data_IF_179867981263
#
_entry.id   IF_179867981263
#
_cell.length_a   1.000
_cell.length_b   1.000
_cell.length_c   1.000
_cell.angle_alpha   90.00
_cell.angle_beta   90.00
_cell.angle_gamma   90.00
#
_symmetry.space_group_name_H-M   'P 1'
#
loop_
_entity.id
_entity.type
_entity.pdbx_description
1 polymer ?
#
# COMPACT_ATOMS: atom_id res chain seq x y z
N UNK A 1 68.99 -32.24 20.74
CA UNK A 1 68.14 -33.00 19.47
C UNK A 1 66.33 -32.79 19.61
N UNK A 2 66.31 -32.30 21.07
CA UNK A 2 64.53 -31.86 21.07
C UNK A 2 64.08 -30.55 20.42
N UNK A 3 65.04 -29.71 20.29
CA UNK A 3 64.77 -27.92 20.02
C UNK A 3 64.96 -28.31 18.59
N UNK A 4 65.60 -28.94 17.69
CA UNK A 4 65.71 -29.14 15.94
C UNK A 4 64.23 -29.47 15.74
N UNK A 5 63.82 -30.34 16.74
CA UNK A 5 62.47 -31.11 16.02
C UNK A 5 61.47 -30.24 16.52
N UNK A 6 61.47 -29.34 16.87
CA UNK A 6 60.45 -28.12 17.40
C UNK A 6 60.40 -27.12 16.61
N UNK A 7 61.64 -26.75 16.34
CA UNK A 7 61.91 -25.33 15.28
C UNK A 7 61.50 -26.17 14.26
N UNK A 8 61.70 -27.74 13.33
CA UNK A 8 61.41 -28.02 12.03
C UNK A 8 59.60 -28.07 12.06
N UNK A 9 58.93 -28.37 13.27
CA UNK A 9 57.81 -28.54 13.50
C UNK A 9 57.10 -27.14 13.36
N UNK A 10 57.54 -26.08 14.13
CA UNK A 10 56.78 -24.94 14.24
C UNK A 10 57.33 -24.25 12.65
N UNK A 11 57.91 -24.80 12.16
CA UNK A 11 58.15 -24.39 10.86
C UNK A 11 57.17 -24.51 9.50
N UNK A 12 57.19 -25.95 10.36
CA UNK A 12 55.92 -26.47 9.07
C UNK A 12 54.43 -25.80 9.47
N UNK A 13 54.21 -25.72 10.79
CA UNK A 13 52.61 -25.15 10.62
C UNK A 13 52.48 -23.86 10.46
N UNK A 14 53.72 -22.54 10.35
CA UNK A 14 54.08 -21.34 9.67
C UNK A 14 53.55 -21.40 8.51
N UNK A 15 54.29 -22.30 7.48
CA UNK A 15 54.36 -22.81 6.19
C UNK A 15 52.85 -22.70 5.53
N UNK A 16 52.36 -23.94 6.14
CA UNK A 16 51.08 -24.45 6.54
C UNK A 16 49.94 -23.28 6.55
N UNK A 17 50.17 -22.41 7.63
CA UNK A 17 49.05 -21.37 7.47
C UNK A 17 49.53 -20.09 6.78
N UNK A 18 50.49 -19.78 6.14
CA UNK A 18 50.60 -19.28 4.88
C UNK A 18 50.01 -19.49 3.96
N UNK A 19 50.42 -20.73 3.90
CA UNK A 19 49.62 -21.43 1.97
C UNK A 19 47.85 -21.26 2.80
N UNK A 20 47.59 -21.70 3.38
CA UNK A 20 46.01 -21.70 3.75
C UNK A 20 45.49 -19.91 3.69
N UNK A 21 46.40 -18.98 4.09
CA UNK A 21 45.65 -17.32 3.87
C UNK A 21 45.72 -17.29 2.41
N UNK A 22 47.03 -17.87 1.36
CA UNK A 22 47.35 -18.06 0.34
C UNK A 22 46.18 -17.90 -0.34
N UNK A 23 45.52 -19.30 -0.37
CA UNK A 23 44.64 -20.39 -1.28
C UNK A 23 43.28 -19.07 -0.79
N UNK A 24 42.87 -18.99 0.77
CA UNK A 24 41.61 -17.77 0.81
C UNK A 24 41.74 -16.68 0.17
N UNK A 25 43.07 -15.77 -0.01
CA UNK A 25 43.24 -14.66 -0.62
C UNK A 25 42.75 -14.96 -2.16
N UNK A 26 43.37 -15.69 -2.75
CA UNK A 26 43.01 -16.23 -4.14
C UNK A 26 41.69 -16.49 -4.38
N UNK A 27 41.08 -17.37 -3.39
CA UNK A 27 39.89 -17.60 -3.48
C UNK A 27 38.46 -16.53 -3.98
N UNK A 28 38.88 -16.07 -2.58
CA UNK A 28 38.24 -14.47 -2.14
C UNK A 28 38.74 -13.69 -3.70
N UNK A 29 39.38 -13.58 -4.67
CA UNK A 29 39.56 -13.01 -5.37
C UNK A 29 39.02 -13.19 -6.75
N UNK A 30 39.08 -14.69 -6.53
CA UNK A 30 38.29 -15.41 -8.04
C UNK A 30 36.74 -15.19 -7.55
N UNK A 31 36.17 -15.66 -6.83
CA UNK A 31 34.98 -14.82 -6.53
C UNK A 31 34.57 -13.13 -6.66
N UNK A 32 35.21 -12.07 -5.88
CA UNK A 32 35.35 -11.13 -6.21
C UNK A 32 35.09 -10.99 -8.27
N UNK A 33 36.07 -11.47 -8.95
CA UNK A 33 36.09 -11.58 -10.33
C UNK A 33 35.03 -11.82 -11.13
N UNK A 34 34.68 -13.12 -10.62
CA UNK A 34 33.15 -13.47 -10.97
C UNK A 34 32.16 -13.05 -10.75
N UNK A 35 31.94 -12.32 -9.36
CA UNK A 35 30.83 -11.44 -9.19
C UNK A 35 30.90 -10.12 -9.70
N UNK A 36 32.15 -9.30 -10.22
CA UNK A 36 32.23 -9.02 -11.03
C UNK A 36 31.72 -8.62 -12.44
N UNK A 37 31.74 -9.92 -13.04
CA UNK A 37 31.57 -10.30 -14.60
C UNK A 37 30.15 -10.56 -13.99
N UNK A 38 29.13 -11.25 -13.62
CA UNK A 38 27.94 -11.20 -13.12
C UNK A 38 27.51 -9.83 -13.29
N UNK A 39 27.88 -9.00 -12.40
CA UNK A 39 26.92 -7.74 -12.26
C UNK A 39 27.38 -7.03 -13.77
N UNK A 40 28.34 -7.39 -14.47
CA UNK A 40 28.75 -6.87 -15.94
C UNK A 40 27.66 -7.80 -17.15
N UNK A 41 27.01 -8.98 -16.89
CA UNK A 41 25.96 -9.23 -17.84
C UNK A 41 24.99 -9.37 -17.58
N UNK A 42 24.40 -8.60 -16.41
CA UNK A 42 22.67 -8.35 -16.02
C UNK A 42 23.02 -7.38 -17.08
N UNK A 43 21.91 -8.03 -18.46
CA UNK A 43 21.12 -7.01 -18.83
C UNK A 43 20.72 -5.80 -18.70
N UNK A 44 21.09 -4.45 -19.43
CA UNK A 44 20.75 -3.23 -19.24
C UNK A 44 19.21 -3.34 -19.03
N UNK A 45 18.82 -3.72 -17.86
CA UNK A 45 17.07 -3.50 -17.57
C UNK A 45 16.14 -3.35 -18.10
N UNK A 46 15.85 -4.24 -19.09
CA UNK A 46 14.14 -3.18 -19.57
C UNK A 46 13.59 -1.76 -18.55
N UNK A 47 13.70 -0.72 -19.06
CA UNK A 47 13.50 0.21 -18.61
C UNK A 47 12.10 0.05 -18.36
N UNK A 48 11.71 0.13 -16.42
CA UNK A 48 10.40 -0.22 -15.56
C UNK A 48 9.61 1.37 -16.57
N UNK A 49 8.69 0.26 -17.08
CA UNK A 49 7.57 0.90 -17.84
C UNK A 49 6.89 1.51 -16.80
N UNK A 50 6.29 2.98 -16.89
CA UNK A 50 5.39 4.04 -16.20
C UNK A 50 4.08 3.33 -16.42
N UNK A 51 3.68 3.27 -14.86
CA UNK A 51 2.19 2.13 -15.10
C UNK A 51 1.71 3.31 -14.69
N UNK A 52 0.45 3.43 -15.82
CA UNK A 52 -1.43 4.74 -15.37
C UNK A 52 -2.22 3.45 -15.13
N UNK A 53 -2.61 3.65 -14.45
CA UNK A 53 -3.83 2.84 -14.25
C UNK A 53 -5.23 4.01 -14.26
N UNK A 54 -6.30 4.06 -15.31
CA UNK A 54 -7.61 5.12 -15.84
C UNK A 54 -8.69 4.76 -14.68
N UNK A 55 -9.32 4.88 -14.10
CA UNK A 55 -10.80 4.86 -13.21
C UNK A 55 -11.62 5.96 -13.77
N UNK A 56 -12.65 4.93 -14.49
CA UNK A 56 -13.55 5.46 -14.67
C UNK A 56 -14.93 5.47 -13.97
N UNK A 57 -15.11 6.98 -13.30
CA UNK A 57 -16.28 6.65 -12.58
C UNK A 57 -17.42 6.12 -12.52
N UNK A 58 -17.72 5.83 -11.01
CA UNK A 58 -19.30 5.06 -11.54
C UNK A 58 -19.42 3.91 -12.03
N UNK A 59 -20.79 3.22 -12.23
CA UNK A 59 -20.87 2.02 -13.33
C UNK A 59 -22.14 1.31 -12.72
N UNK A 60 -22.80 0.48 -13.75
CA UNK A 60 -23.66 -0.39 -12.95
C UNK A 60 -24.81 0.08 -12.95
N UNK A 61 -25.36 -0.27 -11.42
CA UNK A 61 -26.48 0.52 -11.36
C UNK A 61 -26.43 2.09 -11.14
N UNK A 62 -25.00 2.71 -10.68
CA UNK A 62 -24.72 4.06 -10.21
C UNK A 62 -24.45 4.50 -11.59
N UNK A 63 -25.64 5.40 -11.77
CA UNK A 63 -25.42 6.27 -13.05
C UNK A 63 -24.55 7.53 -12.94
N UNK A 64 -24.28 7.94 -11.77
CA UNK A 64 -23.55 9.16 -11.57
C UNK A 64 -24.86 10.19 -11.63
N UNK A 65 -24.20 11.66 -11.84
CA UNK A 65 -24.83 12.47 -12.32
C UNK A 65 -25.65 12.68 -14.23
N UNK A 66 -26.70 13.22 -14.36
CA UNK A 66 -26.66 13.03 -15.78
C UNK A 66 -27.31 14.45 -16.36
N UNK A 67 -27.06 15.02 -17.51
CA UNK A 67 -28.07 15.84 -18.73
C UNK A 67 -28.50 15.76 -19.67
N UNK A 68 -29.87 16.15 -19.51
CA UNK A 68 -30.83 16.03 -20.97
C UNK A 68 -30.01 17.53 -21.73
N UNK A 69 -29.73 16.68 -23.60
CA UNK A 69 -29.51 18.19 -24.17
C UNK A 69 -30.55 17.48 -25.26
N UNK A 70 -31.34 18.46 -26.34
CA UNK A 70 -32.01 17.72 -27.32
C UNK A 70 -33.08 16.66 -27.21
N UNK A 71 -33.24 16.46 -25.57
CA UNK A 71 -34.26 15.21 -25.47
C UNK A 71 -32.98 14.08 -25.52
N UNK A 72 -32.16 13.87 -25.30
CA UNK A 72 -31.08 12.83 -25.62
C UNK A 72 -30.25 13.51 -23.71
N UNK A 73 -30.59 11.81 -22.80
CA UNK A 73 -29.97 11.83 -21.81
C UNK A 73 -28.71 11.47 -21.78
N UNK A 74 -27.83 12.15 -21.13
CA UNK A 74 -26.15 11.77 -20.65
C UNK A 74 -26.30 11.82 -19.51
N UNK A 75 -25.23 10.78 -19.13
CA UNK A 75 -25.19 9.86 -18.10
C UNK A 75 -23.97 9.55 -17.53
N UNK A 76 -23.26 10.64 -16.65
CA UNK A 76 -21.58 10.49 -16.33
C UNK A 76 -20.89 8.95 -16.45
N UNK A 77 -21.35 8.00 -15.77
CA UNK A 77 -21.00 6.88 -16.41
C UNK A 77 -20.79 6.15 -17.49
N UNK A 78 -20.92 6.80 -18.19
CA UNK A 78 -21.17 6.18 -19.82
C UNK A 78 -20.30 7.44 -20.60
N UNK A 79 -20.64 8.23 -20.43
CA UNK A 79 -19.36 9.72 -20.59
C UNK A 79 -17.87 9.28 -19.40
N UNK A 80 -17.82 9.32 -18.39
CA UNK A 80 -16.39 8.49 -18.13
C UNK A 80 -16.03 7.89 -18.92
N UNK A 81 -16.31 6.48 -18.92
CA UNK A 81 -16.21 5.14 -19.69
C UNK A 81 -15.67 5.37 -20.94
N UNK A 82 -16.30 6.38 -21.96
CA UNK A 82 -16.18 7.15 -23.14
C UNK A 82 -14.65 7.91 -23.49
N UNK A 83 -14.48 8.71 -22.03
CA UNK A 83 -13.46 9.45 -21.94
C UNK A 83 -11.91 8.18 -21.70
N UNK A 84 -12.78 7.69 -20.50
CA UNK A 84 -11.57 6.54 -20.25
C UNK A 84 -10.83 5.69 -21.76
N UNK A 85 -11.72 5.10 -22.36
CA UNK A 85 -11.54 4.36 -23.30
C UNK A 85 -10.46 5.25 -24.54
N UNK A 86 -10.68 6.52 -24.51
CA UNK A 86 -10.17 7.66 -25.34
C UNK A 86 -8.62 8.13 -24.85
N UNK A 87 -8.86 8.11 -23.05
CA UNK A 87 -7.07 8.74 -22.80
C UNK A 87 -6.38 6.96 -22.75
N UNK A 88 -6.99 6.00 -22.36
CA UNK A 88 -6.46 4.38 -22.94
C UNK A 88 -5.59 4.19 -24.19
N UNK A 89 -6.52 4.43 -25.18
CA UNK A 89 -5.55 4.46 -26.43
C UNK A 89 -4.76 5.60 -26.82
N UNK A 90 -5.19 6.54 -26.23
CA UNK A 90 -3.85 8.15 -26.78
C UNK A 90 -3.06 7.75 -25.91
N UNK A 91 -2.51 7.02 -24.57
CA UNK A 91 -1.54 7.13 -23.76
C UNK A 91 -0.82 5.74 -24.48
N UNK A 92 -1.69 4.85 -25.05
CA UNK A 92 -1.32 3.64 -25.50
C UNK A 92 -0.02 4.15 -26.88
N UNK A 93 0.09 5.32 -27.14
CA UNK A 93 0.73 5.86 -28.41
C UNK A 93 1.86 6.41 -27.88
N UNK A 94 2.51 6.32 -26.50
CA UNK A 94 3.61 6.41 -26.26
C UNK A 94 4.43 5.17 -25.52
N UNK A 95 5.86 4.80 -26.14
CA UNK A 95 6.50 4.21 -25.27
C UNK A 95 7.14 4.00 -23.95
N UNK A 96 7.10 3.19 -23.67
CA UNK A 96 7.46 2.78 -21.92
C UNK A 96 6.29 2.81 -20.94
N UNK A 97 4.97 2.72 -21.17
CA UNK A 97 4.10 3.18 -20.44
C UNK A 97 3.19 1.99 -20.73
N UNK A 98 2.76 1.13 -19.69
CA UNK A 98 1.70 0.70 -19.57
C UNK A 98 0.26 1.20 -18.98
N UNK A 99 -1.03 1.24 -19.32
CA UNK A 99 -2.06 1.15 -19.55
C UNK A 99 -3.20 0.64 -19.16
N UNK A 100 -3.55 0.48 -17.90
CA UNK A 100 -4.91 -0.60 -17.63
C UNK A 100 -6.23 0.75 -17.13
N UNK A 101 -6.98 0.01 -17.07
CA UNK A 101 -8.55 0.96 -16.52
C UNK A 101 -9.04 -0.16 -15.49
N UNK A 102 -9.61 0.57 -14.55
CA UNK A 102 -10.33 -0.38 -13.63
C UNK A 102 -11.23 -0.99 -13.99
N UNK A 103 -12.14 -0.50 -14.64
CA UNK A 103 -13.18 -1.22 -15.69
C UNK A 103 -13.23 -1.14 -16.89
N UNK A 104 -13.64 -1.78 -18.18
CA UNK A 104 -13.57 -1.72 -19.10
C UNK A 104 -15.14 -2.37 -19.65
N UNK A 105 -16.24 -2.51 -18.75
CA UNK A 105 -17.24 -2.52 -19.41
C UNK A 105 -18.51 -1.41 -18.37
N UNK A 106 -19.44 -1.47 -18.73
CA UNK A 106 -20.27 -0.84 -17.26
C UNK A 106 -20.86 -1.56 -16.18
N UNK A 107 -19.81 -1.65 -15.29
CA UNK A 107 -20.06 -2.51 -14.12
C UNK A 107 -19.11 -1.59 -12.26
N UNK A 108 -20.37 -1.66 -11.62
CA UNK A 108 -19.72 -1.19 -10.69
C UNK A 108 -18.85 -1.83 -9.75
N UNK A 109 -17.83 -0.78 -9.28
CA UNK A 109 -16.08 -0.88 -8.67
C UNK A 109 -16.67 -0.05 -7.27
N UNK A 110 -16.66 -0.57 -5.91
CA UNK A 110 -16.16 -0.08 -4.96
C UNK A 110 -14.95 0.91 -4.74
N UNK A 111 -15.01 2.33 -4.45
CA UNK A 111 -13.72 3.21 -4.71
C UNK A 111 -12.77 2.60 -3.74
N UNK A 112 -12.83 1.33 -2.71
CA UNK A 112 -11.66 1.09 -2.43
C UNK A 112 -10.99 -0.01 -3.03
N UNK A 113 -11.76 -1.02 -4.23
CA UNK A 113 -11.40 -1.89 -4.84
C UNK A 113 -10.26 -1.17 -6.22
N UNK A 114 -10.78 0.41 -6.92
CA UNK A 114 -10.51 0.87 -7.57
C UNK A 114 -9.05 1.61 -7.33
N UNK A 115 -9.00 1.88 -6.05
CA UNK A 115 -7.53 2.49 -5.41
C UNK A 115 -6.48 1.10 -4.77
N UNK A 116 -7.19 -0.04 -4.96
CA UNK A 116 -6.44 -1.23 -4.72
C UNK A 116 -5.78 -1.61 -6.13
N UNK A 117 -7.01 -1.77 -6.91
CA UNK A 117 -6.49 -2.06 -8.39
C UNK A 117 -5.27 -1.16 -8.85
N UNK A 118 -5.27 0.04 -8.32
CA UNK A 118 -3.83 0.69 -8.80
C UNK A 118 -2.37 0.50 -8.21
N UNK A 119 -2.96 -0.54 -6.79
CA UNK A 119 -1.69 -0.67 -6.19
C UNK A 119 -1.73 -2.19 -6.19
N UNK A 120 -2.09 -3.03 -6.48
CA UNK A 120 -2.16 -4.06 -6.92
C UNK A 120 -1.00 -3.92 -8.48
N UNK A 121 -1.42 -3.27 -9.09
CA UNK A 121 -0.66 -2.96 -10.57
C UNK A 121 0.59 -2.15 -10.59
N UNK A 122 0.66 -1.53 -8.99
CA UNK A 122 2.16 -0.98 -8.61
C UNK A 122 1.78 0.77 -9.60
N UNK A 123 0.54 1.30 -9.67
CA UNK A 123 0.68 1.99 -10.25
C UNK A 123 1.74 3.38 -10.18
N UNK A 124 2.45 3.90 -11.04
CA UNK A 124 3.17 5.45 -11.03
C UNK A 124 2.01 6.52 -11.00
N UNK A 125 0.71 6.23 -11.61
CA UNK A 125 -0.44 7.31 -11.28
C UNK A 125 -1.74 6.84 -11.73
N UNK A 126 -3.06 7.31 -10.92
CA UNK A 126 -3.95 7.13 -10.50
C UNK A 126 -4.94 8.22 -11.28
N UNK A 127 -5.73 7.95 -12.63
CA UNK A 127 -6.65 9.07 -13.02
C UNK A 127 -7.91 8.94 -13.19
N UNK A 128 -8.70 9.45 -11.96
CA UNK A 128 -9.83 8.86 -11.96
C UNK A 128 -10.69 9.83 -13.40
N UNK A 129 -11.96 9.84 -13.48
CA UNK A 129 -12.73 10.38 -15.03
C UNK A 129 -14.18 10.65 -14.37
N UNK A 130 -14.68 12.07 -14.88
CA UNK A 130 -15.71 12.29 -13.82
C UNK A 130 -16.09 13.81 -14.67
N UNK A 131 -17.76 13.59 -13.92
CA UNK A 131 -18.41 14.69 -14.83
C UNK A 131 -19.26 15.53 -13.99
N UNK A 132 -18.75 16.34 -13.21
CA UNK A 132 -19.63 17.03 -11.97
C UNK A 132 -20.79 17.58 -12.40
N UNK A 133 -21.83 18.44 -11.29
CA UNK A 133 -23.33 18.67 -11.26
C UNK A 133 -23.59 19.39 -9.94
N UNK A 134 -23.59 20.93 -10.35
CA UNK A 134 -24.34 21.73 -9.24
C UNK A 134 -26.29 22.03 -9.34
N UNK A 135 -26.55 22.00 -8.48
CA UNK A 135 -28.43 21.96 -8.16
C UNK A 135 -28.12 23.44 -8.30
N UNK A 136 -29.48 23.92 -9.38
CA UNK A 136 -29.48 25.23 -9.59
C UNK A 136 -29.29 26.87 -10.25
N UNK A 137 -27.74 25.51 -10.97
CA UNK A 137 -26.55 26.66 -11.19
C UNK A 137 -26.60 26.79 -12.81
N UNK A 138 -27.13 26.99 -13.58
CA UNK A 138 -26.92 27.44 -15.12
C UNK A 138 -25.46 28.15 -15.20
N UNK A 139 -25.04 28.77 -13.89
CA UNK A 139 -23.98 29.28 -14.12
C UNK A 139 -22.42 29.03 -14.22
N UNK A 140 -22.82 28.02 -13.37
CA UNK A 140 -21.36 26.99 -12.61
C UNK A 140 -21.09 26.19 -13.83
N UNK A 141 -19.90 26.17 -14.53
CA UNK A 141 -19.55 25.33 -15.54
C UNK A 141 -17.39 25.25 -16.09
N UNK A 142 -17.50 24.75 -16.36
CA UNK A 142 -15.96 24.41 -16.43
C UNK A 142 -15.35 23.15 -15.95
N UNK A 143 -14.10 23.07 -15.99
CA UNK A 143 -13.30 21.61 -15.74
C UNK A 143 -12.46 22.26 -14.52
N UNK A 144 -12.41 21.47 -13.23
CA UNK A 144 -11.64 20.85 -12.04
C UNK A 144 -10.87 19.44 -12.17
N UNK A 145 -9.75 19.58 -11.04
CA UNK A 145 -9.07 18.44 -10.69
C UNK A 145 -8.73 18.45 -9.53
N UNK A 146 -9.37 16.96 -8.37
CA UNK A 146 -9.32 17.34 -7.64
C UNK A 146 -7.80 16.45 -7.13
N UNK A 147 -6.69 16.86 -5.94
CA UNK A 147 -5.69 16.03 -6.29
C UNK A 147 -5.34 15.60 -4.61
N UNK A 148 -4.35 15.26 -4.09
CA UNK A 148 -4.14 14.83 -2.55
C UNK A 148 -3.81 16.33 -2.09
N UNK A 149 -4.32 16.61 -0.79
CA UNK A 149 -4.49 17.80 -0.37
C UNK A 149 -2.70 18.24 0.17
N UNK A 150 -2.00 17.12 0.41
CA UNK A 150 -0.55 17.03 0.88
C UNK A 150 -0.77 17.05 2.48
N UNK A 151 -1.47 16.37 3.20
CA UNK A 151 -1.61 16.45 4.61
C UNK A 151 -0.55 15.10 5.23
N UNK A 152 -0.61 14.38 4.09
CA UNK A 152 0.35 13.21 4.90
C UNK A 152 1.38 13.12 3.42
N UNK A 153 1.32 13.05 2.23
CA UNK A 153 2.20 12.68 1.40
C UNK A 153 2.41 13.99 0.93
N UNK A 154 3.02 15.14 1.18
CA UNK A 154 3.11 16.34 0.56
C UNK A 154 3.82 16.24 -1.25
N UNK A 155 4.35 15.27 -1.39
CA UNK A 155 5.30 15.11 -2.45
C UNK A 155 4.30 14.07 -3.46
N UNK A 156 2.94 13.71 -3.32
CA UNK A 156 2.37 12.86 -4.17
C UNK A 156 1.47 14.27 -4.87
N UNK A 157 0.63 14.84 -3.60
CA UNK A 157 0.07 16.60 -4.17
C UNK A 157 1.27 16.95 -4.82
N UNK A 158 2.36 17.37 -4.61
CA UNK A 158 3.42 18.35 -5.95
C UNK A 158 2.85 17.86 -7.33
N UNK A 159 3.46 16.38 -7.65
CA UNK A 159 3.11 15.73 -8.70
C UNK A 159 2.40 15.96 -9.00
N UNK A 160 0.63 15.31 -8.16
CA UNK A 160 -0.73 15.65 -9.08
C UNK A 160 -0.95 16.67 -9.43
N UNK A 161 -0.46 17.94 -8.44
CA UNK A 161 -0.83 19.31 -8.85
C UNK A 161 -0.50 20.09 -10.55
N UNK A 162 0.40 19.49 -10.59
CA UNK A 162 1.75 19.94 -11.56
C UNK A 162 1.18 19.34 -12.69
N UNK A 163 1.04 17.81 -12.69
CA UNK A 163 0.27 16.85 -13.79
C UNK A 163 -1.33 17.75 -14.13
N UNK A 164 -2.08 18.35 -13.15
CA UNK A 164 -3.49 18.58 -13.15
C UNK A 164 -3.83 20.08 -13.78
N UNK A 165 -2.45 20.49 -13.35
CA UNK A 165 -2.38 22.58 -13.94
C UNK A 165 -2.39 22.02 -15.50
N UNK A 166 -1.08 21.34 -16.00
CA UNK A 166 -0.50 21.23 -17.18
C UNK A 166 -2.34 20.54 -17.97
N UNK A 167 -3.13 19.46 -17.78
CA UNK A 167 -4.35 19.54 -18.08
C UNK A 167 -5.75 20.28 -18.21
N UNK A 168 -5.53 20.88 -16.78
CA UNK A 168 -6.49 21.93 -17.43
C UNK A 168 -6.02 22.84 -17.99
N UNK A 169 -4.86 23.57 -18.42
CA UNK A 169 -4.64 24.82 -19.54
C UNK A 169 -4.94 23.85 -20.89
N UNK A 170 -4.21 23.00 -20.75
CA UNK A 170 -4.71 22.00 -22.73
C UNK A 170 -6.28 22.13 -22.13
N UNK A 171 -7.01 22.24 -21.60
CA UNK A 171 -8.38 21.76 -21.33
C UNK A 171 -9.44 23.32 -21.68
N UNK A 172 -8.51 24.35 -21.18
CA UNK A 172 -9.19 25.83 -21.63
C UNK A 172 -8.69 25.82 -22.97
N UNK A 173 -7.36 25.72 -23.61
CA UNK A 173 -6.80 25.92 -25.26
C UNK A 173 -8.10 25.20 -26.04
N UNK A 174 -8.93 23.92 -25.42
CA UNK A 174 -9.97 23.13 -26.39
C UNK A 174 -10.89 23.79 -26.14
N UNK A 175 -11.51 24.78 -24.77
CA UNK A 175 -12.60 25.65 -24.88
C UNK A 175 -13.26 25.41 -24.27
N UNK A 176 -12.70 24.85 -23.20
CA UNK A 176 -13.75 24.26 -21.81
C UNK A 176 -12.96 25.52 -20.70
N UNK A 177 -13.55 25.71 -19.82
CA UNK A 177 -13.54 26.84 -18.57
C UNK A 177 -13.04 25.96 -17.64
N UNK A 178 -11.58 26.53 -17.46
CA UNK A 178 -10.55 26.54 -16.58
C UNK A 178 -10.93 26.81 -14.96
N UNK A 179 -11.31 26.15 -14.16
CA UNK A 179 -11.89 26.32 -12.49
C UNK A 179 -10.74 26.05 -11.98
N UNK A 180 -9.77 25.59 -11.84
CA UNK A 180 -8.69 24.97 -11.20
C UNK A 180 -8.31 24.06 -10.44
N UNK A 181 -7.07 23.62 -10.26
CA UNK A 181 -6.80 22.32 -9.44
C UNK A 181 -7.34 22.83 -7.80
N UNK A 182 -8.38 21.78 -7.37
CA UNK A 182 -8.77 21.57 -6.00
C UNK A 182 -7.61 20.13 -4.55
N UNK A 183 -8.74 20.56 -3.38
CA UNK A 183 -8.29 19.33 -2.93
C UNK A 183 -9.84 19.71 -1.60
N UNK A 184 -10.00 19.11 -1.07
CA UNK A 184 -10.87 18.49 0.03
C UNK A 184 -10.36 17.93 1.01
N UNK A 185 -10.99 18.12 2.28
CA UNK A 185 -10.33 17.15 3.59
C UNK A 185 -11.59 17.24 4.07
N UNK A 186 -11.59 15.77 4.92
CA UNK A 186 -12.55 15.50 5.85
C UNK A 186 -12.52 16.38 7.05
N UNK A 187 -13.03 16.19 8.31
CA UNK A 187 -13.11 16.98 9.23
C UNK A 187 -11.95 15.64 10.02
N UNK A 188 -11.53 16.41 10.83
CA UNK A 188 -11.28 15.77 11.96
C UNK A 188 -11.32 14.46 12.89
N UNK A 189 -11.30 12.90 12.61
CA UNK A 189 -11.51 12.10 12.90
C UNK A 189 -10.71 11.36 13.12
N UNK A 190 -10.08 10.52 14.40
CA UNK A 190 -9.11 9.51 14.53
C UNK A 190 -9.35 8.41 13.71
N UNK A 191 -10.62 8.42 12.97
CA UNK A 191 -11.19 7.00 12.51
C UNK A 191 -10.29 7.16 11.19
N UNK A 192 -10.72 8.27 10.51
CA UNK A 192 -10.21 8.84 9.02
C UNK A 192 -8.98 9.35 9.15
N UNK A 193 -8.59 10.21 10.06
CA UNK A 193 -7.47 10.67 9.81
C UNK A 193 -6.24 9.57 9.38
N UNK A 194 -5.03 10.26 8.52
CA UNK A 194 -4.11 9.62 8.24
C UNK A 194 -3.05 9.19 9.31
N UNK A 195 -2.17 8.06 9.40
CA UNK A 195 -1.09 7.83 10.07
C UNK A 195 -0.43 8.56 10.85
N UNK A 196 -0.21 10.10 10.27
CA UNK A 196 0.65 11.45 11.14
C UNK A 196 -0.94 12.02 11.70
N UNK A 197 -1.65 11.57 11.65
CA UNK A 197 -2.54 12.26 12.76
C UNK A 197 -3.41 13.92 12.22
N UNK A 198 -3.23 13.57 10.92
CA UNK A 198 -3.46 14.62 9.63
C UNK A 198 -4.71 14.32 9.33
N UNK A 199 -6.00 15.57 8.90
CA UNK A 199 -7.27 15.35 8.41
C UNK A 199 -6.84 14.74 6.84
N UNK A 200 -7.49 13.17 6.60
CA UNK A 200 -7.43 12.64 5.08
C UNK A 200 -8.14 13.28 4.48
N UNK A 201 -8.11 13.24 2.71
CA UNK A 201 -8.58 13.76 1.93
C UNK A 201 -10.51 13.14 1.83
N UNK A 202 -10.97 14.15 1.42
CA UNK A 202 -12.31 13.77 1.13
C UNK A 202 -12.71 12.60 0.26
N UNK A 203 -12.48 13.03 -0.75
CA UNK A 203 -12.33 12.08 -1.65
C UNK A 203 -11.63 10.53 -1.78
N UNK A 204 -12.67 9.53 -0.86
CA UNK A 204 -11.75 8.07 -1.03
C UNK A 204 -11.00 7.46 -1.67
N UNK A 205 -11.28 7.42 -3.27
CA UNK A 205 -10.87 7.14 -4.04
C UNK A 205 -8.91 7.67 -4.04
N UNK A 206 -8.39 9.18 -3.74
CA UNK A 206 -7.64 9.91 -3.65
C UNK A 206 -6.88 9.96 -2.07
N UNK A 207 -7.99 9.70 -0.89
CA UNK A 207 -7.15 9.11 0.02
C UNK A 207 -6.71 7.58 0.06
N UNK A 208 -7.61 6.92 -0.32
CA UNK A 208 -6.91 5.03 -0.41
C UNK A 208 -5.40 5.46 -1.28
N UNK A 209 -5.30 6.46 -2.48
CA UNK A 209 -4.26 5.88 -3.46
C UNK A 209 -3.41 6.44 -2.41
N UNK A 210 -3.43 7.48 -1.86
CA UNK A 210 -2.09 8.74 -0.84
C UNK A 210 -1.87 7.26 0.20
N UNK A 211 -2.42 6.42 0.82
CA UNK A 211 -2.39 5.83 1.79
C UNK A 211 -1.24 4.39 1.29
N UNK A 212 -1.25 4.07 0.06
CA UNK A 212 -0.77 3.57 -0.61
C UNK A 212 0.15 3.89 -1.58
N UNK A 213 0.85 4.83 -1.05
CA UNK A 213 2.22 5.83 -2.04
C UNK A 213 1.60 6.34 -3.41
N UNK A 214 0.28 5.88 -3.98
CA UNK A 214 0.03 6.60 -5.02
C UNK A 214 -0.50 7.62 -5.68
N UNK A 215 0.00 8.81 -6.35
CA UNK A 215 -0.18 9.64 -6.86
C UNK A 215 -1.61 9.51 -7.79
N UNK A 216 -2.87 10.35 -6.86
CA UNK A 216 -3.40 10.57 -7.83
C UNK A 216 -4.60 11.65 -8.30
N UNK A 217 -5.58 11.51 -8.85
CA UNK A 217 -6.64 12.49 -9.35
C UNK A 217 -7.67 12.20 -9.22
N UNK A 218 -8.51 13.41 -9.52
CA UNK A 218 -10.14 13.10 -9.88
C UNK A 218 -10.30 14.32 -11.02
N UNK A 219 -10.41 13.70 -12.51
CA UNK A 219 -10.57 15.31 -13.39
C UNK A 219 -12.16 15.28 -13.42
N UNK A 220 -12.82 16.10 -13.20
CA UNK A 220 -14.10 16.62 -13.27
C UNK A 220 -14.21 17.47 -14.65
N UNK A 221 -14.17 17.09 -15.89
CA UNK A 221 -13.94 17.63 -17.22
C UNK A 221 -14.91 18.57 -17.14
N UNK A 222 -16.61 18.81 -17.01
CA UNK A 222 -17.49 19.55 -16.89
C UNK A 222 -18.48 19.28 -15.92
N UNK A 223 -19.12 20.38 -16.65
CA UNK A 223 -21.25 20.64 -15.08
C UNK A 223 -21.93 19.95 -15.99
N UNK A 224 -22.35 18.54 -16.38
CA UNK A 224 -23.62 18.35 -16.85
C UNK A 224 -24.59 18.67 -16.67
N UNK A 225 -24.99 19.51 -15.68
CA UNK A 225 -25.90 20.41 -15.31
C UNK A 225 -25.71 21.85 -15.99
N UNK A 226 -24.33 22.32 -16.55
CA UNK A 226 -24.17 23.65 -17.40
C UNK A 226 -24.14 23.03 -18.56
N UNK A 227 -25.91 24.09 -19.27
CA UNK A 227 -25.88 23.73 -21.07
C UNK A 227 -24.27 23.64 -21.68
N UNK A 228 -23.73 24.65 -21.44
CA UNK A 228 -22.28 24.82 -21.88
C UNK A 228 -21.56 23.74 -22.52
N UNK A 229 -21.26 23.25 -21.40
CA UNK A 229 -20.36 22.23 -20.83
C UNK A 229 -20.98 21.08 -21.38
N UNK A 230 -22.12 20.67 -20.95
CA UNK A 230 -23.38 19.36 -21.51
C UNK A 230 -22.93 19.54 -23.11
N UNK A 231 -22.97 20.89 -23.65
CA UNK A 231 -23.34 21.00 -25.36
C UNK A 231 -21.70 20.58 -25.56
N UNK A 232 -20.63 20.79 -25.11
CA UNK A 232 -19.00 20.47 -25.47
C UNK A 232 -19.21 19.01 -25.23
N UNK A 233 -19.68 18.61 -23.85
CA UNK A 233 -18.98 17.19 -23.55
C UNK A 233 -20.21 15.72 -24.24
N UNK A 234 -20.92 16.35 -24.90
CA UNK A 234 -21.98 15.77 -25.53
C UNK A 234 -21.44 15.64 -26.78
N UNK A 235 -20.47 15.85 -27.69
CA UNK A 235 -19.96 15.58 -28.63
C UNK A 235 -18.55 14.56 -28.34
N UNK A 236 -18.62 13.55 -29.25
CA UNK A 236 -17.47 12.34 -29.43
C UNK A 236 -16.10 13.03 -29.88
N UNK A 237 -16.11 14.00 -30.39
CA UNK A 237 -14.78 14.88 -30.89
C UNK A 237 -14.07 15.44 -29.78
N UNK A 238 -14.90 15.58 -29.04
CA UNK A 238 -14.21 16.55 -27.84
C UNK A 238 -14.24 15.88 -26.63
N UNK A 239 -14.84 14.55 -26.45
CA UNK A 239 -14.29 14.14 -25.21
C UNK A 239 -12.82 12.98 -26.08
N UNK A 240 -12.91 12.87 -27.12
CA UNK A 240 -11.66 12.73 -27.74
C UNK A 240 -10.31 13.24 -27.58
N UNK A 241 -10.37 14.90 -27.97
CA UNK A 241 -9.52 15.92 -27.51
C UNK A 241 -9.21 16.32 -26.19
N UNK A 242 -10.31 16.16 -25.07
CA UNK A 242 -9.55 15.84 -23.64
C UNK A 242 -8.76 14.82 -23.27
N UNK A 243 -9.44 13.68 -23.98
CA UNK A 243 -8.54 12.70 -23.46
C UNK A 243 -7.20 12.46 -24.24
N UNK A 244 -6.97 12.85 -25.43
CA UNK A 244 -5.51 13.66 -25.90
C UNK A 244 -4.45 14.14 -25.28
N UNK A 245 -5.41 15.43 -24.95
CA UNK A 245 -4.33 16.22 -24.05
C UNK A 245 -4.18 15.86 -22.95
N UNK A 246 -5.13 15.28 -22.08
CA UNK A 246 -5.03 14.31 -20.53
C UNK A 246 -3.34 13.32 -21.06
N UNK A 247 -3.31 12.92 -22.14
CA UNK A 247 -2.31 11.65 -22.34
C UNK A 247 -1.08 12.87 -22.98
N UNK A 248 -1.36 13.70 -23.05
CA UNK A 248 -0.04 14.20 -23.93
C UNK A 248 0.76 15.03 -22.59
N UNK A 249 -0.51 15.77 -21.41
CA UNK A 249 0.35 15.81 -20.14
C UNK A 249 0.64 15.46 -19.56
N UNK A 250 0.39 13.88 -18.91
CA UNK A 250 0.77 12.73 -18.44
C UNK A 250 2.05 12.56 -18.88
N UNK A 251 2.07 12.29 -20.03
CA UNK A 251 3.38 11.93 -21.01
C UNK A 251 4.42 13.22 -20.62
N UNK A 252 4.67 13.71 -20.88
CA UNK A 252 5.52 15.20 -20.94
C UNK A 252 5.82 15.20 -19.62
N UNK A 253 4.89 14.89 -18.66
CA UNK A 253 5.24 14.74 -17.05
C UNK A 253 6.55 13.51 -16.81
N UNK A 254 5.74 12.59 -17.44
CA UNK A 254 6.89 11.40 -17.32
C UNK A 254 7.64 10.95 -18.00
N UNK A 255 7.88 12.18 -19.35
CA UNK A 255 9.08 11.80 -20.36
C UNK A 255 8.85 11.11 -21.05
N UNK A 256 7.61 10.71 -21.58
CA UNK A 256 7.32 9.74 -22.33
C UNK A 256 7.55 10.16 -23.60
N UNK A 257 8.02 9.38 -24.62
CA UNK A 257 7.88 9.76 -26.39
C UNK A 257 7.16 8.79 -27.18
N UNK A 258 6.58 9.69 -28.07
CA UNK A 258 5.77 8.54 -29.15
C UNK A 258 5.85 7.46 -29.35
N UNK A 259 5.26 6.55 -29.22
CA UNK A 259 6.70 5.00 -29.49
C UNK A 259 5.10 4.19 -29.36
N UNK A 260 5.00 2.76 -29.57
CA UNK A 260 4.55 1.53 -28.75
C UNK A 260 4.31 1.24 -27.14
N UNK A 261 2.92 1.95 -26.67
CA UNK A 261 2.80 1.56 -25.40
C UNK A 261 2.00 0.24 -25.00
N UNK A 262 2.32 -0.38 -24.22
CA UNK A 262 1.20 -1.56 -23.95
C UNK A 262 0.34 -1.14 -23.43
N UNK A 263 -0.98 -1.14 -24.22
CA UNK A 263 -2.18 -1.36 -23.68
C UNK A 263 -2.70 -2.57 -23.34
N UNK A 264 -3.37 -2.90 -22.26
CA UNK A 264 -3.61 -4.22 -21.52
C UNK A 264 -5.04 -4.05 -21.52
N UNK A 265 -5.73 -4.95 -21.60
CA UNK A 265 -7.37 -5.13 -21.28
C UNK A 265 -7.20 -6.35 -20.47
N UNK A 266 -7.45 -6.09 -19.04
CA UNK A 266 -8.02 -7.00 -17.96
C UNK A 266 -8.80 -7.93 -18.17
N UNK A 267 -8.95 -9.10 -17.87
CA UNK A 267 -10.16 -10.08 -18.01
C UNK A 267 -10.82 -10.47 -16.83
N UNK A 268 -12.33 -11.06 -17.02
CA UNK A 268 -13.05 -10.98 -15.96
C UNK A 268 -12.70 -12.34 -15.41
N UNK A 269 -12.59 -12.10 -14.08
CA UNK A 269 -12.11 -13.14 -13.23
C UNK A 269 -13.04 -14.49 -12.91
N UNK A 270 -13.39 -15.86 -12.80
CA UNK A 270 -13.91 -16.94 -11.89
C UNK A 270 -14.35 -16.26 -11.08
N UNK A 271 -15.59 -16.76 -10.24
CA UNK A 271 -16.23 -16.47 -9.23
C UNK A 271 -15.36 -16.49 -7.98
N UNK A 272 -15.78 -15.44 -7.19
CA UNK A 272 -15.13 -15.48 -5.38
C UNK A 272 -16.24 -16.29 -5.05
N UNK A 273 -16.17 -17.21 -3.91
CA UNK A 273 -16.91 -17.59 -2.65
C UNK A 273 -16.29 -17.47 -1.56
N UNK A 274 -16.69 -16.72 -0.69
CA UNK A 274 -16.66 -16.66 0.81
C UNK A 274 -16.92 -17.65 1.93
N UNK A 275 -16.25 -18.60 2.38
CA UNK A 275 -16.85 -19.61 3.21
C UNK A 275 -18.06 -19.32 4.62
N UNK A 276 -18.36 -20.60 4.57
CA UNK A 276 -19.39 -20.07 5.98
C UNK A 276 -18.73 -19.29 6.79
N UNK A 277 -19.26 -18.44 7.70
CA UNK A 277 -18.77 -17.60 8.88
C UNK A 277 -20.47 -17.54 9.62
N UNK A 278 -20.01 -17.69 11.26
CA UNK A 278 -21.10 -17.40 12.21
C UNK A 278 -21.79 -16.17 11.69
N UNK A 279 -23.09 -16.46 11.29
CA UNK A 279 -24.14 -15.01 11.39
C UNK A 279 -24.81 -14.33 12.61
N UNK A 280 -24.61 -15.35 13.72
CA UNK A 280 -24.40 -14.49 15.26
C UNK A 280 -23.06 -14.38 15.87
N UNK A 281 -22.80 -13.15 16.19
CA UNK A 281 -21.78 -13.25 17.39
C UNK A 281 -22.28 -12.32 18.57
N UNK A 282 -21.14 -12.23 19.39
CA UNK A 282 -21.48 -11.29 20.98
C UNK A 282 -20.03 -10.34 21.11
N UNK A 283 -20.21 -9.19 21.19
CA UNK A 283 -19.71 -7.93 21.70
C UNK A 283 -18.59 -9.10 22.80
N UNK A 284 -17.50 -8.82 22.35
CA UNK A 284 -16.30 -9.42 23.27
C UNK A 284 -15.85 -11.06 22.78
N UNK A 285 -16.42 -11.68 21.67
CA UNK A 285 -15.71 -12.83 20.96
C UNK A 285 -14.66 -12.46 20.64
N UNK A 286 -13.72 -13.89 20.26
CA UNK A 286 -12.63 -13.72 20.12
C UNK A 286 -12.67 -13.32 18.24
N UNK A 287 -11.66 -12.73 17.86
CA UNK A 287 -11.08 -12.83 16.44
C UNK A 287 -11.81 -14.19 15.40
N UNK A 288 -12.20 -14.15 14.48
CA UNK A 288 -12.71 -15.24 13.43
C UNK A 288 -11.59 -14.96 12.45
N UNK A 289 -11.27 -16.07 11.78
CA UNK A 289 -10.09 -16.27 10.69
C UNK A 289 -11.20 -16.02 9.45
N UNK A 290 -11.56 -15.80 8.76
CA UNK A 290 -11.85 -15.43 7.18
C UNK A 290 -11.27 -16.57 5.96
N UNK A 291 -12.49 -17.12 5.15
CA UNK A 291 -11.75 -17.83 4.45
C UNK A 291 -12.21 -17.39 2.95
N UNK A 292 -11.42 -17.66 1.67
CA UNK A 292 -12.33 -17.37 0.61
C UNK A 292 -11.96 -18.46 -0.37
N UNK A 293 -12.37 -18.97 -1.60
CA UNK A 293 -12.06 -19.73 -2.34
C UNK A 293 -12.20 -19.12 -3.64
N UNK A 294 -11.98 -19.44 -5.09
CA UNK A 294 -12.17 -18.83 -6.03
C UNK A 294 -10.83 -17.66 -6.60
N UNK A 295 -11.80 -17.56 -7.69
CA UNK A 295 -10.96 -16.46 -8.31
C UNK A 295 -9.70 -16.75 -9.45
N UNK A 296 -8.90 -15.65 -10.41
CA UNK A 296 -8.27 -16.06 -11.52
C UNK A 296 -7.55 -15.56 -11.32
N UNK A 297 -6.15 -15.98 -11.71
CA UNK A 297 -4.96 -15.00 -11.27
C UNK A 297 -4.18 -15.18 -10.05
N UNK A 298 -3.21 -14.06 -9.82
CA UNK A 298 -2.15 -13.84 -8.65
C UNK A 298 -2.42 -13.20 -7.89
N UNK A 299 -3.67 -12.34 -8.56
CA UNK A 299 -4.28 -10.71 -7.06
C UNK A 299 -4.36 -11.57 -5.91
N UNK A 300 -4.43 -10.88 -4.92
CA UNK A 300 -4.43 -10.88 -3.46
C UNK A 300 -5.96 -10.95 -2.97
N UNK A 301 -6.16 -12.13 -1.91
CA UNK A 301 -7.58 -12.30 -1.32
C UNK A 301 -7.47 -11.71 -0.31
N UNK A 302 -8.53 -10.36 -0.24
CA UNK A 302 -8.97 -9.83 0.72
C UNK A 302 -10.26 -10.09 1.21
N UNK A 303 -10.74 -9.50 2.69
CA UNK A 303 -12.04 -9.31 3.07
C UNK A 303 -12.20 -7.94 3.34
N UNK A 304 -13.66 -7.56 2.94
CA UNK A 304 -14.32 -6.01 3.57
C UNK A 304 -15.42 -5.84 4.13
N UNK A 305 -15.76 -5.35 5.32
CA UNK A 305 -16.61 -4.98 6.02
C UNK A 305 -17.43 -3.60 5.22
N UNK A 306 -18.87 -3.78 5.35
CA UNK A 306 -19.44 -2.91 4.74
C UNK A 306 -20.04 -1.80 5.84
N UNK A 307 -19.31 -2.15 7.60
CA UNK A 307 -19.87 -1.18 8.51
C UNK A 307 -18.65 -1.59 9.24
N UNK A 308 -17.55 -0.96 9.34
CA UNK A 308 -16.12 -0.89 10.29
C UNK A 308 -16.51 -0.97 11.88
N UNK A 309 -17.81 -0.13 11.83
CA UNK A 309 -18.31 -0.04 13.78
C UNK A 309 -18.85 -0.96 14.08
N UNK A 310 -18.59 -2.30 13.43
CA UNK A 310 -19.35 -3.26 14.32
C UNK A 310 -18.49 -4.41 13.94
N UNK A 311 -18.13 -4.66 12.43
CA UNK A 311 -17.18 -5.66 11.88
C UNK A 311 -15.77 -5.23 11.66
N UNK A 312 -14.56 -5.27 11.66
CA UNK A 312 -13.12 -4.84 10.86
C UNK A 312 -12.44 -5.63 10.73
N UNK A 313 -11.86 -5.52 9.69
CA UNK A 313 -11.07 -6.47 9.02
C UNK A 313 -9.69 -6.34 9.04
N UNK A 314 -8.83 -7.18 9.85
CA UNK A 314 -7.31 -7.27 10.22
C UNK A 314 -6.43 -8.58 9.30
N UNK A 315 -6.25 -8.13 8.04
CA UNK A 315 -5.72 -9.57 7.50
C UNK A 315 -7.04 -10.08 7.15
N UNK A 316 -6.30 -11.91 7.58
CA UNK A 316 -7.64 -12.65 7.34
C UNK A 316 -8.47 -12.65 8.64
N UNK A 317 -8.09 -11.49 9.93
CA UNK A 317 -9.03 -11.75 10.91
C UNK A 317 -10.44 -10.61 11.07
N UNK A 318 -11.76 -11.23 11.57
CA UNK A 318 -12.36 -10.11 11.77
C UNK A 318 -12.46 -10.36 12.86
N UNK A 319 -12.27 -8.89 13.59
CA UNK A 319 -12.55 -8.68 14.30
C UNK A 319 -13.76 -7.60 14.88
N UNK A 320 -14.32 -8.09 16.02
CA UNK A 320 -16.00 -7.74 16.40
C UNK A 320 -15.80 -6.33 17.39
N UNK A 321 -16.14 -5.23 17.36
CA UNK A 321 -15.59 -3.75 17.61
C UNK A 321 -16.48 -3.34 18.31
N UNK A 322 -18.12 -3.39 17.73
CA UNK A 322 -19.28 -3.40 18.37
C UNK A 322 -20.93 -3.86 17.82
N UNK A 323 -21.77 -3.60 18.34
CA UNK A 323 -23.03 -4.24 18.02
C UNK A 323 -23.75 -3.53 16.84
N UNK A 324 -24.35 -4.52 15.82
CA UNK A 324 -25.30 -4.26 14.95
C UNK A 324 -24.69 -5.11 13.74
N UNK A 325 -25.59 -4.85 12.72
CA UNK A 325 -25.45 -6.00 11.51
C UNK A 325 -24.01 -5.41 10.42
N UNK A 326 -23.83 -6.41 9.98
CA UNK A 326 -22.31 -5.89 8.69
C UNK A 326 -22.12 -7.35 8.12
N UNK A 327 -21.88 -6.57 6.60
CA UNK A 327 -21.89 -8.00 5.37
C UNK A 327 -20.75 -8.09 5.42
N UNK A 328 -20.15 -8.81 5.26
CA UNK A 328 -18.65 -9.58 4.96
C UNK A 328 -18.35 -10.25 3.47
N UNK A 329 -17.71 -9.87 2.50
CA UNK A 329 -17.01 -9.88 0.86
C UNK A 329 -15.89 -10.19 1.18
N UNK A 330 -15.85 -11.11 0.49
CA UNK A 330 -14.21 -11.16 0.18
C UNK A 330 -13.79 -10.94 -1.29
N UNK A 331 -12.79 -10.36 -1.47
CA UNK A 331 -12.42 -9.88 -2.79
C UNK A 331 -11.11 -10.44 -3.54
N UNK A 332 -10.79 -10.87 -4.69
CA UNK A 332 -9.75 -11.31 -5.23
C UNK A 332 -9.44 -10.09 -6.20
N UNK A 333 -8.70 -9.48 -5.80
CA UNK A 333 -7.39 -8.56 -6.42
C UNK A 333 -7.16 -8.41 -7.54
N UNK A 334 -7.00 -7.45 -8.12
CA UNK A 334 -6.69 -7.18 -9.61
C UNK A 334 -5.11 -7.77 -10.10
N UNK A 335 -4.70 -8.32 -10.87
CA UNK A 335 -3.10 -8.60 -11.49
C UNK A 335 -3.25 -8.33 -12.66
N UNK A 336 -1.66 -8.77 -13.66
CA UNK A 336 -1.24 -8.04 -14.62
C UNK A 336 -2.24 -8.60 -15.59
N UNK A 337 -3.43 -9.61 -15.54
CA UNK A 337 -4.19 -10.21 -16.63
C UNK A 337 -5.86 -9.77 -16.13
N UNK A 338 -6.01 -9.95 -14.98
CA UNK A 338 -7.71 -10.17 -14.81
C UNK A 338 -7.99 -8.77 -13.65
N UNK A 339 -9.17 -8.54 -14.09
CA UNK A 339 -9.71 -7.45 -13.09
C UNK A 339 -9.97 -7.62 -11.74
N UNK A 340 -10.53 -6.85 -10.65
CA UNK A 340 -10.74 -7.64 -9.12
C UNK A 340 -12.56 -8.25 -9.24
N UNK A 341 -12.38 -9.39 -8.75
CA UNK A 341 -13.79 -9.64 -8.25
C UNK A 341 -14.14 -9.55 -6.86
N UNK A 342 -15.52 -9.08 -6.39
CA UNK A 342 -15.91 -9.35 -5.44
C UNK A 342 -16.80 -10.86 -5.55
N UNK A 343 -17.16 -11.67 -4.14
CA UNK A 343 -17.65 -12.54 -4.11
C UNK A 343 -18.92 -12.36 -3.88
N UNK A 344 -19.64 -13.83 -4.79
CA UNK A 344 -21.40 -13.47 -5.09
C UNK A 344 -21.83 -13.35 -4.29
N UNK A 345 -21.65 -14.42 -2.93
CA UNK A 345 -22.50 -14.14 -1.74
C UNK A 345 -21.65 -13.28 -1.10
N UNK A 346 -22.30 -12.72 -0.04
CA UNK A 346 -21.83 -11.86 1.28
C UNK A 346 -22.33 -13.03 2.45
N UNK A 347 -21.71 -12.69 3.73
CA UNK A 347 -22.50 -13.09 4.87
C UNK A 347 -22.82 -11.66 5.95
N UNK A 348 -23.93 -12.02 6.15
CA UNK A 348 -24.51 -11.04 7.02
C UNK A 348 -24.45 -11.65 8.10
N UNK A 349 -23.35 -10.95 9.43
CA UNK A 349 -23.62 -10.84 10.55
C UNK A 349 -23.93 -10.03 11.44
N UNK A 350 -24.65 -10.81 12.52
CA UNK A 350 -25.62 -9.78 13.99
C UNK A 350 -24.31 -9.68 14.85
N UNK A 351 -23.96 -8.76 15.81
CA UNK A 351 -23.22 -8.74 16.69
C UNK A 351 -24.79 -7.94 17.61
N UNK A 352 -24.27 -9.17 18.95
CA UNK A 352 -25.62 -8.71 19.98
C UNK A 352 -24.67 -8.08 21.31
N UNK A 353 -25.20 -7.31 22.06
CA UNK A 353 -24.44 -7.08 23.24
C UNK A 353 -24.75 -8.11 24.10
N UNK A 354 -23.47 -8.62 24.75
CA UNK A 354 -23.19 -9.36 25.46
C UNK A 354 -24.19 -9.70 26.92
N UNK A 355 -25.08 -8.64 26.68
CA UNK A 355 -25.69 -8.60 28.25
C UNK A 355 -24.93 -8.46 29.66
N UNK A 356 -23.74 -8.58 29.74
CA UNK A 356 -22.86 -9.10 30.97
C UNK A 356 -23.31 -7.76 31.91
N UNK A 357 -23.76 -8.03 32.85
CA UNK A 357 -24.11 -6.42 33.93
C UNK A 357 -22.35 -6.38 34.33
N UNK A 358 -22.56 -5.53 34.38
CA UNK A 358 -20.73 -4.44 34.41
C UNK A 358 -20.32 -5.04 35.63
N UNK A 359 -19.19 -6.06 35.65
CA UNK A 359 -18.39 -6.56 36.52
C UNK A 359 -18.14 -5.49 37.22
N UNK A 360 -18.50 -5.46 38.58
CA UNK A 360 -18.42 -4.51 39.70
C UNK A 360 -17.50 -4.98 40.37
N UNK A 361 -16.23 -4.05 40.11
CA UNK A 361 -15.28 -4.43 40.76
C UNK A 361 -15.44 -4.87 42.41
N UNK A 362 -14.87 -6.02 42.66
CA UNK A 362 -14.54 -6.56 43.73
C UNK A 362 -14.06 -5.68 44.93
N UNK A 363 -14.93 -5.19 46.15
CA UNK A 363 -14.13 -3.81 46.89
C UNK A 363 -12.89 -4.26 46.87
N UNK A 364 -11.81 -3.40 46.85
CA UNK A 364 -10.14 -3.51 47.39
C UNK A 364 -10.49 -3.90 48.89
N UNK A 365 -9.54 -4.78 49.57
CA UNK A 365 -9.35 -5.10 50.94
C UNK A 365 -9.22 -3.42 51.31
N UNK A 366 -9.89 -3.31 52.32
CA UNK A 366 -9.11 -1.94 53.26
C UNK A 366 -7.70 -1.64 53.29
N UNK A 367 -7.09 -0.44 53.09
CA UNK A 367 -5.96 -0.15 53.43
C UNK A 367 -5.93 -0.27 55.16
N UNK A 368 -4.80 -0.51 55.71
CA UNK A 368 -4.78 -0.23 57.05
C UNK A 368 -3.94 1.05 57.32
N UNK A 369 -4.95 1.64 58.19
CA UNK A 369 -4.38 2.76 58.62
C UNK A 369 -3.37 2.91 58.78
N UNK A 370 -2.75 4.42 58.94
CA UNK A 370 -1.08 4.77 59.36
C UNK A 370 -1.92 5.11 60.80
N UNK A 371 -0.66 4.09 61.55
CA UNK A 371 -0.47 4.29 63.25
C UNK A 371 0.19 5.60 63.59
N UNK A 372 0.18 6.41 64.07
CA UNK A 372 0.59 7.76 64.92
C UNK A 372 1.82 7.16 66.32
N UNK A 373 3.15 7.33 66.10
CA UNK A 373 3.32 6.97 66.89
C UNK A 373 3.26 8.54 67.78
N UNK A 374 3.77 7.80 69.14
CA UNK A 374 3.96 9.19 70.46
C UNK A 374 5.38 8.52 70.61
N UNK A 375 6.12 9.42 70.85
CA UNK A 375 7.65 9.36 71.63
C UNK A 375 7.63 9.16 72.90
N UNK A 376 8.09 8.20 73.28
CA UNK A 376 9.46 8.59 74.69
C UNK A 376 8.71 7.69 76.04
N UNK A 377 10.25 6.96 76.27
CA UNK A 377 10.86 6.57 77.61
C UNK A 377 10.45 5.60 78.57
N UNK A 378 11.85 5.17 79.03
CA UNK A 378 12.31 4.07 79.79
C UNK A 378 11.27 2.84 80.03
N UNK A 379 12.50 1.50 80.37
CA UNK A 379 12.74 0.89 81.35
C UNK A 379 12.58 -0.57 80.99
N UNK A 380 14.42 -1.35 80.83
CA UNK A 380 14.30 -2.67 81.49
C UNK A 380 14.55 -3.92 80.65
N UNK A 381 15.65 -4.22 80.91
CA UNK A 381 16.28 -5.90 81.06
C UNK A 381 16.32 -6.73 80.12
N UNK A 382 17.49 -7.54 80.26
CA UNK A 382 18.17 -7.98 79.38
C UNK A 382 18.26 -10.03 79.89
N UNK A 383 18.77 -11.16 79.38
CA UNK A 383 19.27 -11.36 78.24
C UNK A 383 18.15 -12.26 77.61
N UNK A 384 19.07 -12.89 76.83
CA UNK A 384 19.25 -14.24 76.25
C UNK A 384 19.48 -14.83 74.75
N UNK A 385 20.85 -15.28 74.25
CA UNK A 385 21.53 -16.19 74.04
C UNK A 385 20.87 -17.05 72.51
N UNK A 386 21.68 -17.27 71.43
CA UNK A 386 23.33 -16.65 71.11
C UNK A 386 23.06 -17.61 69.36
N UNK A 387 24.32 -17.34 69.03
CA UNK A 387 25.37 -17.85 67.86
C UNK A 387 24.87 -18.91 66.61
N UNK A 388 24.77 -18.16 65.37
CA UNK A 388 25.48 -18.50 64.08
C UNK A 388 26.29 -19.94 64.22
N UNK A 389 26.69 -19.86 62.85
CA UNK A 389 26.42 -20.58 61.87
C UNK A 389 27.25 -21.80 61.26
N UNK A 390 27.20 -22.08 59.88
CA UNK A 390 27.84 -23.21 59.53
C UNK A 390 27.50 -23.99 58.54
N UNK A 391 28.26 -23.64 56.77
CA UNK A 391 27.75 -24.81 55.74
C UNK A 391 29.36 -25.34 56.06
N UNK A 392 30.09 -26.25 54.90
CA UNK A 392 29.60 -26.69 53.62
C UNK A 392 29.83 -28.03 53.32
N UNK A 393 29.85 -28.70 52.57
CA UNK A 393 30.76 -29.74 51.40
C UNK A 393 30.39 -30.34 49.94
N UNK A 394 31.05 -30.34 48.88
CA UNK A 394 31.33 -30.87 47.42
C UNK A 394 30.92 -32.04 47.31
N UNK A 395 30.91 -32.60 46.10
CA UNK A 395 31.34 -33.25 45.31
C UNK A 395 31.20 -33.38 43.96
N UNK A 396 31.94 -33.99 43.26
CA UNK A 396 32.60 -34.03 41.70
C UNK A 396 32.56 -35.38 40.81
N UNK A 397 33.38 -35.18 39.84
CA UNK A 397 33.46 -36.06 38.63
C UNK A 397 32.37 -36.85 37.80
N UNK A 398 32.18 -36.86 36.60
CA UNK A 398 33.08 -36.54 35.32
C UNK A 398 33.12 -37.96 34.39
N UNK A 399 32.50 -37.65 33.40
CA UNK A 399 34.08 -38.41 32.04
C UNK A 399 33.14 -38.38 30.57
N UNK A 400 33.74 -38.07 29.53
CA UNK A 400 33.61 -38.15 28.09
C UNK A 400 33.41 -38.80 26.95
N UNK A 401 32.92 -38.57 26.01
CA UNK A 401 33.23 -39.25 24.49
C UNK A 401 31.93 -38.65 23.28
N UNK A 402 32.00 -38.35 22.31
CA UNK A 402 32.73 -38.64 21.37
C UNK A 402 32.12 -37.92 19.82
N UNK A 403 32.87 -36.93 19.09
CA UNK A 403 32.61 -35.85 18.56
C UNK A 403 31.67 -35.68 17.22
N UNK A 404 30.89 -35.16 16.94
CA UNK A 404 30.15 -34.59 15.31
C UNK A 404 31.00 -33.10 14.76
N UNK A 405 30.56 -33.68 13.30
CA UNK A 405 31.95 -32.85 12.24
C UNK A 405 30.98 -31.02 12.40
N UNK A 406 31.59 -30.23 13.46
CA UNK A 406 30.97 -28.90 13.19
C UNK A 406 31.93 -27.90 12.05
N UNK A 407 31.16 -28.19 10.31
CA UNK A 407 31.32 -27.70 9.35
C UNK A 407 30.37 -27.04 8.58
N UNK A 408 29.14 -28.02 8.70
CA UNK A 408 27.77 -27.50 7.99
C UNK A 408 27.05 -25.91 8.72
N UNK A 409 27.32 -25.48 10.17
CA UNK A 409 26.49 -24.35 10.19
C UNK A 409 27.08 -23.04 9.93
N UNK A 410 28.34 -23.08 9.35
CA UNK A 410 29.24 -22.01 9.17
C UNK A 410 28.88 -21.69 7.66
N UNK A 411 29.11 -22.93 7.27
CA UNK A 411 28.40 -22.46 5.69
C UNK A 411 27.15 -22.13 5.28
N UNK A 412 26.51 -22.83 5.72
CA UNK A 412 24.18 -22.21 5.92
C UNK A 412 24.58 -20.53 6.55
N UNK A 413 25.38 -20.39 7.94
CA UNK A 413 25.19 -18.95 8.19
C UNK A 413 25.87 -17.87 6.71
N UNK A 414 27.07 -17.72 6.29
CA UNK A 414 27.67 -17.63 5.34
C UNK A 414 27.29 -17.31 4.50
N UNK A 415 26.42 -18.18 3.49
CA UNK A 415 25.65 -17.97 2.63
C UNK A 415 24.06 -17.37 2.79
N UNK A 416 23.57 -17.33 4.15
CA UNK A 416 22.49 -16.75 4.46
C UNK A 416 23.06 -15.18 4.84
N UNK A 417 24.20 -14.69 5.21
CA UNK A 417 24.33 -13.51 5.14
C UNK A 417 24.38 -13.07 3.76
N UNK A 418 25.24 -13.40 2.73
CA UNK A 418 25.33 -13.03 1.20
C UNK A 418 23.97 -12.97 0.95
N UNK A 419 22.99 -13.51 1.02
CA UNK A 419 21.40 -13.63 0.58
C UNK A 419 20.84 -12.19 1.18
N UNK A 420 21.07 -12.38 2.08
CA UNK A 420 20.52 -11.04 2.80
C UNK A 420 21.03 -10.04 2.72
N UNK A 421 22.79 -9.47 2.42
CA UNK A 421 23.17 -8.49 1.45
C UNK A 421 23.09 -8.71 0.12
N UNK A 422 22.45 -9.30 -0.61
CA UNK A 422 22.27 -9.15 -2.08
C UNK A 422 20.85 -8.71 -1.97
N UNK A 423 19.70 -9.11 -1.08
CA UNK A 423 18.25 -8.42 -0.89
C UNK A 423 18.25 -7.25 -0.34
N UNK A 424 19.43 -6.85 0.30
CA UNK A 424 19.35 -5.28 0.68
C UNK A 424 19.67 -4.21 -0.41
N UNK A 425 20.92 -5.37 -0.83
CA UNK A 425 21.68 -3.95 -2.04
C UNK A 425 20.43 -3.79 -3.12
N UNK A 426 19.74 -4.67 -3.52
CA UNK A 426 18.85 -4.70 -4.75
C UNK A 426 17.68 -3.75 -4.24
N UNK A 427 17.36 -3.86 -3.14
CA UNK A 427 16.24 -2.78 -2.43
C UNK A 427 17.05 -1.91 -2.80
N UNK A 428 18.04 -1.14 -2.25
CA UNK A 428 18.90 0.00 -1.66
C UNK A 428 19.15 1.04 -3.33
N UNK A 429 19.48 -0.21 -4.06
CA UNK A 429 19.64 0.21 -5.94
C UNK A 429 18.23 0.48 -6.12
N UNK A 430 17.33 -0.29 -5.78
CA UNK A 430 15.62 0.25 -6.72
C UNK A 430 15.47 1.79 -5.99
N UNK A 431 15.46 1.96 -4.73
CA UNK A 431 15.08 2.85 -3.79
C UNK A 431 15.77 4.07 -4.21
N UNK A 432 17.54 4.04 -4.54
CA UNK A 432 18.37 4.93 -5.33
C UNK A 432 17.97 5.27 -6.79
N UNK A 433 17.36 4.10 -7.69
CA UNK A 433 17.02 4.60 -8.54
C UNK A 433 15.60 5.42 -8.97
N UNK A 434 14.72 5.06 -8.07
CA UNK A 434 13.32 5.52 -8.04
C UNK A 434 13.51 7.28 -7.47
N UNK A 435 14.84 7.57 -6.19
CA UNK A 435 15.28 8.70 -5.95
C UNK A 435 15.66 9.70 -7.01
N UNK A 436 16.43 8.77 -7.68
CA UNK A 436 17.46 9.60 -8.98
C UNK A 436 16.67 10.08 -10.20
N UNK A 437 15.51 9.76 -10.49
CA UNK A 437 14.42 9.84 -11.58
C UNK A 437 13.61 11.11 -11.02
N UNK A 438 13.22 11.00 -9.53
CA UNK A 438 12.66 11.86 -8.64
C UNK A 438 13.20 13.43 -8.83
N UNK A 439 14.68 13.49 -8.26
CA UNK A 439 15.46 14.31 -8.67
C UNK A 439 15.83 15.03 -10.19
N UNK A 440 15.92 14.00 -11.20
CA UNK A 440 15.95 14.50 -12.36
C UNK A 440 14.87 15.56 -13.25
N UNK A 441 13.51 15.12 -12.50
CA UNK A 441 12.22 14.99 -13.01
C UNK A 441 12.02 16.54 -12.15
N UNK A 442 12.01 16.75 -10.50
CA UNK A 442 12.24 18.00 -10.13
C UNK A 442 13.32 19.33 -10.78
N UNK A 443 14.37 19.10 -10.81
CA UNK A 443 15.34 19.50 -11.37
C UNK A 443 14.97 20.34 -12.96
N UNK A 444 14.06 20.28 -14.09
CA UNK A 444 13.77 20.32 -15.27
C UNK A 444 12.42 21.40 -14.84
N UNK A 445 11.97 21.50 -13.89
CA UNK A 445 10.77 22.60 -13.27
C UNK A 445 11.31 23.82 -12.47
N UNK A 446 12.57 23.65 -12.19
CA UNK A 446 13.73 25.21 -11.74
C UNK A 446 14.04 25.59 -12.45
N UNK A 447 14.13 25.72 -13.49
CA UNK A 447 15.11 26.37 -14.91
C UNK A 447 14.07 26.77 -16.14
N UNK A 448 13.04 26.64 -16.02
CA UNK A 448 12.07 27.50 -17.05
C UNK A 448 10.91 28.58 -16.16
#
# INVERSE_FOLDING_TARGET
MLDTLYNKRSFKLQRMRNMTEAIRKKFLSVITVLFLLAALTVPSGAAEETVIVLDAGHGGNDNGTQGTLNGTTYYEKNLNLKVARYLWDALGEYGGVKVYMTRYEDTKLSILSRAKAAADLNADLMVSLHMNALEGADYFGGSEIFVPAGNYRPELAEEASAIAENILSEFEGLGMKKIGVKTSLLSHDDYYDYPNGQQADYYGIIRFCVQENIPSMIIEHGYLSNKADLTFLSKDANLKALAEATAASIAEHYGLSKGSGTKITLQEQAPVVIADLPTQLTVGDEPITMRASGGSGNGEMRFESNDKNVLQVVGDQLVIVGEGKANITAVKGTDGTYLPMTSENYIRITVEDSGAAPITPEPEPATPTPNTEPTGSAGGQVPGTGTEPGSPQESTQSNPQEGQNDTFPLIAAIVGGILAALLTAIIIRILVVRRRRKKSNTRKYKNN
#
